data_IF_964643706675
#
_entry.id   IF_964643706675
#
_cell.length_a   1.000
_cell.length_b   1.000
_cell.length_c   1.000
_cell.angle_alpha   90.00
_cell.angle_beta   90.00
_cell.angle_gamma   90.00
#
_symmetry.space_group_name_H-M   'P 1'
#
loop_
_entity.id
_entity.type
_entity.pdbx_description
1 polymer ?
#
# COMPACT_ATOMS: atom_id res chain seq x y z
N UNK A 1 -12.27 -13.17 0.84
CA UNK A 1 -10.76 -13.27 0.53
C UNK A 1 -10.24 -11.90 0.36
N UNK A 2 -8.72 -12.11 0.86
CA UNK A 2 -7.85 -11.10 1.69
C UNK A 2 -7.06 -10.73 0.50
N UNK A 3 -6.77 -9.59 0.32
CA UNK A 3 -5.32 -8.87 -0.15
C UNK A 3 -4.17 -8.56 0.44
N UNK A 4 -3.23 -9.05 0.19
CA UNK A 4 -1.57 -8.03 0.34
C UNK A 4 -0.55 -8.22 -0.29
N UNK A 5 -0.78 -6.76 -0.62
CA UNK A 5 0.58 -6.27 -1.77
C UNK A 5 1.72 -5.83 -0.96
N UNK A 6 2.86 -6.16 -1.83
CA UNK A 6 4.14 -6.22 -0.89
C UNK A 6 4.06 -7.70 -0.03
N UNK A 7 3.41 -8.61 -0.37
CA UNK A 7 3.28 -9.74 0.92
C UNK A 7 4.75 -10.93 0.88
N UNK A 8 5.43 -10.64 -0.38
CA UNK A 8 6.60 -11.38 -0.05
C UNK A 8 8.18 -10.17 0.63
N UNK A 9 7.74 -9.23 1.08
CA UNK A 9 8.23 -8.26 1.97
C UNK A 9 8.14 -8.84 3.46
N UNK A 10 9.13 -7.97 4.05
CA UNK A 10 9.43 -8.50 5.57
C UNK A 10 7.89 -8.18 6.53
N UNK A 11 6.88 -6.79 5.82
CA UNK A 11 5.95 -6.81 6.78
C UNK A 11 5.33 -7.74 6.59
N UNK A 12 4.94 -7.51 5.03
CA UNK A 12 3.76 -8.40 4.53
C UNK A 12 3.46 -9.52 4.62
N UNK A 13 5.03 -11.06 4.74
CA UNK A 13 4.64 -11.78 5.06
C UNK A 13 4.56 -12.15 6.76
N UNK A 14 4.70 -11.12 7.35
CA UNK A 14 3.81 -11.24 9.06
C UNK A 14 3.23 -10.54 9.14
N UNK A 15 2.61 -9.95 8.35
CA UNK A 15 1.18 -10.01 8.15
C UNK A 15 0.08 -11.28 7.63
N UNK A 16 0.86 -11.71 6.80
CA UNK A 16 0.06 -12.88 6.31
C UNK A 16 0.47 -14.31 7.39
N UNK A 17 1.53 -13.79 7.65
CA UNK A 17 1.22 -15.24 9.28
C UNK A 17 0.54 -15.11 10.01
N UNK A 18 0.34 -13.41 10.51
CA UNK A 18 -0.70 -12.70 11.67
C UNK A 18 -2.15 -13.09 11.49
N UNK A 19 -2.73 -13.24 10.08
CA UNK A 19 -3.82 -13.56 9.41
C UNK A 19 -4.18 -14.95 9.88
N UNK A 20 -3.06 -16.04 9.47
CA UNK A 20 -3.03 -17.20 9.61
C UNK A 20 -3.52 -17.14 10.84
N UNK A 21 -2.62 -17.18 11.91
CA UNK A 21 -3.28 -17.15 13.62
C UNK A 21 -4.67 -17.14 13.79
N UNK A 22 -5.17 -16.58 13.20
CA UNK A 22 -6.32 -16.30 13.06
C UNK A 22 -7.19 -16.58 12.35
N UNK A 23 -7.15 -17.94 11.77
CA UNK A 23 -8.03 -18.53 10.64
C UNK A 23 -7.92 -17.71 9.81
N UNK A 24 -7.95 -16.75 9.03
CA UNK A 24 -7.84 -16.11 7.42
C UNK A 24 -6.72 -16.18 6.72
N UNK A 25 -6.95 -17.28 5.69
CA UNK A 25 -5.84 -18.27 5.17
C UNK A 25 -6.20 -18.07 3.40
N UNK A 26 -7.75 -17.27 3.37
CA UNK A 26 -8.09 -16.98 2.20
C UNK A 26 -7.43 -15.44 1.87
N UNK A 27 -5.90 -15.97 1.26
CA UNK A 27 -5.41 -14.67 1.27
C UNK A 27 -4.59 -15.00 -0.40
N UNK A 28 -4.61 -14.12 -0.87
CA UNK A 28 -3.92 -13.40 -2.33
C UNK A 28 -2.88 -12.29 -2.00
N UNK A 29 -1.74 -12.74 -2.90
CA UNK A 29 -0.69 -11.74 -2.60
C UNK A 29 -0.34 -11.41 -3.86
N UNK A 30 -0.19 -10.06 -3.88
CA UNK A 30 0.30 -9.15 -4.65
C UNK A 30 1.60 -8.42 -4.44
N UNK A 31 2.79 -9.00 -5.33
CA UNK A 31 4.49 -8.71 -5.34
C UNK A 31 4.90 -9.28 -6.20
N UNK A 32 6.17 -8.62 -6.86
CA UNK A 32 7.28 -9.22 -7.75
C UNK A 32 7.95 -10.54 -7.26
N UNK A 33 7.37 -11.47 -7.95
CA UNK A 33 8.29 -13.05 -7.25
C UNK A 33 9.78 -13.19 -7.95
N UNK A 34 10.67 -11.92 -7.59
CA UNK A 34 11.84 -12.06 -8.69
C UNK A 34 12.92 -12.84 -7.29
N UNK A 35 12.91 -13.05 -6.37
CA UNK A 35 13.86 -13.65 -5.74
C UNK A 35 13.75 -14.83 -4.58
N UNK A 36 14.40 -16.17 -4.67
CA UNK A 36 14.12 -17.00 -3.82
C UNK A 36 14.11 -16.70 -2.89
N UNK A 37 14.65 -16.05 -2.18
CA UNK A 37 14.96 -15.14 -0.72
C UNK A 37 13.65 -14.62 -0.32
N UNK A 38 12.75 -13.81 -1.03
CA UNK A 38 11.65 -13.62 -0.74
C UNK A 38 10.88 -14.36 -0.71
N UNK A 39 10.75 -15.54 -1.21
CA UNK A 39 9.59 -16.96 -1.09
C UNK A 39 10.07 -17.57 0.24
N UNK A 40 11.18 -17.64 0.92
CA UNK A 40 11.66 -18.12 2.31
C UNK A 40 10.87 -17.59 3.03
N UNK A 41 10.41 -16.20 3.08
CA UNK A 41 9.58 -15.66 4.32
C UNK A 41 8.15 -16.31 4.54
N UNK A 42 7.98 -16.68 3.33
CA UNK A 42 6.10 -17.51 3.65
C UNK A 42 6.18 -19.03 3.80
N UNK A 43 7.52 -19.18 3.33
CA UNK A 43 7.79 -21.11 3.62
C UNK A 43 6.77 -21.70 4.15
N UNK A 44 6.40 -21.18 5.48
CA UNK A 44 5.49 -21.62 6.55
C UNK A 44 3.96 -20.99 6.60
N UNK A 45 3.49 -20.47 5.67
CA UNK A 45 2.29 -19.17 4.99
C UNK A 45 1.53 -20.49 4.63
N UNK A 46 0.14 -20.15 4.78
CA UNK A 46 -1.07 -20.67 3.71
C UNK A 46 -1.97 -18.86 3.25
N UNK A 47 -1.52 -19.53 1.45
CA UNK A 47 -2.54 -18.32 1.21
C UNK A 47 -2.77 -19.18 -0.36
N UNK A 48 -3.80 -18.80 -1.25
CA UNK A 48 -4.00 -19.14 -2.43
C UNK A 48 -3.14 -18.96 -3.34
N UNK A 49 -2.81 -17.78 -3.29
CA UNK A 49 -1.10 -17.78 -5.00
C UNK A 49 -0.95 -16.69 -4.90
N UNK A 50 0.11 -16.19 -5.44
CA UNK A 50 1.05 -14.92 -5.91
C UNK A 50 0.36 -14.30 -6.91
N UNK A 51 0.39 -12.93 -7.48
CA UNK A 51 -0.16 -12.67 -8.81
C UNK A 51 1.35 -11.31 -8.65
N UNK A 52 1.54 -11.32 -10.24
CA UNK A 52 2.18 -9.96 -10.40
C UNK A 52 1.54 -8.77 -10.65
N UNK A 53 2.51 -7.65 -10.36
CA UNK A 53 1.66 -6.54 -10.44
C UNK A 53 0.82 -5.99 -11.49
N UNK A 54 1.74 -6.31 -12.85
CA UNK A 54 1.04 -6.48 -14.00
C UNK A 54 -0.70 -6.97 -14.10
N UNK A 55 -0.68 -8.35 -13.60
CA UNK A 55 -2.25 -8.88 -13.90
C UNK A 55 -2.64 -8.46 -12.78
N UNK A 56 -2.58 -7.41 -11.79
CA UNK A 56 -3.85 -7.29 -10.34
C UNK A 56 -5.12 -6.55 -11.03
N UNK A 57 -4.77 -5.34 -11.46
CA UNK A 57 -6.21 -4.72 -11.87
C UNK A 57 -7.33 -5.58 -12.70
N UNK A 58 -6.76 -6.47 -13.37
CA UNK A 58 -7.69 -7.43 -14.08
C UNK A 58 -8.06 -8.67 -13.31
N UNK A 59 -7.02 -9.12 -12.17
CA UNK A 59 -7.51 -9.80 -11.13
C UNK A 59 -8.56 -9.15 -10.22
N UNK A 60 -8.40 -8.16 -9.88
CA UNK A 60 -9.26 -7.86 -9.02
C UNK A 60 -11.00 -7.23 -9.99
N UNK A 61 -10.89 -7.25 -10.83
CA UNK A 61 -11.89 -6.56 -11.38
C UNK A 61 -12.76 -7.91 -11.72
N UNK A 62 -12.00 -8.60 -12.11
CA UNK A 62 -12.81 -10.54 -12.11
C UNK A 62 -12.86 -11.25 -10.61
N UNK A 63 -12.53 -10.71 -9.67
CA UNK A 63 -12.84 -10.82 -7.74
C UNK A 63 -13.63 -10.19 -7.23
N UNK A 64 -14.17 -8.60 -7.33
CA UNK A 64 -14.35 -7.81 -6.49
C UNK A 64 -15.23 -8.35 -5.71
N UNK A 65 -16.71 -8.33 -6.10
CA UNK A 65 -17.49 -9.73 -5.20
C UNK A 65 -17.11 -10.40 -3.91
N UNK A 66 -15.65 -10.96 -4.36
CA UNK A 66 -15.57 -11.57 -2.76
C UNK A 66 -14.40 -10.70 -2.56
N UNK A 67 -13.68 -9.90 -2.47
CA UNK A 67 -13.02 -9.51 -2.05
C UNK A 67 -13.46 -8.33 -0.50
N UNK A 68 -12.67 -8.58 0.50
CA UNK A 68 -13.31 -8.01 1.55
C UNK A 68 -12.71 -6.58 2.15
N UNK A 69 -10.75 -6.82 2.29
CA UNK A 69 -9.66 -6.40 2.78
C UNK A 69 -9.04 -6.28 1.52
N UNK A 70 -8.18 -5.37 1.18
CA UNK A 70 -7.10 -5.14 0.51
C UNK A 70 -5.81 -4.30 1.71
N UNK A 71 -4.80 -5.15 2.31
CA UNK A 71 -3.59 -4.13 2.66
C UNK A 71 -2.74 -4.16 2.11
N UNK A 72 -2.24 -2.47 1.81
CA UNK A 72 -1.25 -1.86 0.76
C UNK A 72 -0.43 -2.07 1.31
N UNK A 73 1.01 -2.78 1.51
CA UNK A 73 2.12 -2.80 2.01
C UNK A 73 3.47 -2.63 1.03
N UNK A 74 2.52 -2.90 -1.02
CA UNK A 74 3.56 -2.81 -1.25
C UNK A 74 4.08 -1.73 -1.99
N UNK A 75 5.29 -1.41 -1.75
CA UNK A 75 6.45 -0.33 -2.97
C UNK A 75 7.49 -0.40 -2.79
N UNK A 76 8.43 0.61 -3.38
CA UNK A 76 9.84 0.81 -4.03
C UNK A 76 10.28 1.66 -2.66
N UNK A 77 11.28 1.03 -1.84
CA UNK A 77 11.42 1.07 -0.45
C UNK A 77 12.99 1.79 -0.56
N UNK A 78 13.75 1.75 -1.27
CA UNK A 78 14.77 2.27 -1.44
C UNK A 78 14.75 3.64 -1.11
N UNK A 79 15.73 4.69 0.02
CA UNK A 79 15.16 5.81 0.55
C UNK A 79 16.63 6.52 -0.30
N UNK A 80 17.67 5.43 -0.73
CA UNK A 80 18.58 5.82 -2.08
C UNK A 80 18.67 5.82 -3.63
N UNK A 81 16.97 5.68 -3.58
CA UNK A 81 16.80 5.94 -5.28
C UNK A 81 16.40 7.24 -5.83
N UNK A 82 16.84 7.68 -6.57
CA UNK A 82 17.28 8.98 -7.29
C UNK A 82 15.85 9.07 -8.71
N UNK A 83 15.42 7.88 -8.75
CA UNK A 83 14.68 7.71 -10.17
C UNK A 83 13.20 8.10 -9.38
N UNK A 84 12.93 9.22 -9.26
CA UNK A 84 11.34 9.89 -8.83
C UNK A 84 10.22 9.60 -9.72
N UNK A 85 10.55 8.98 -10.94
CA UNK A 85 9.73 9.26 -11.91
C UNK A 85 9.19 7.74 -11.52
N UNK A 86 10.06 6.68 -11.61
CA UNK A 86 9.84 5.21 -11.18
C UNK A 86 8.90 5.27 -9.29
N UNK A 87 9.25 6.21 -8.45
CA UNK A 87 8.73 6.10 -7.46
C UNK A 87 7.11 6.48 -7.41
N UNK A 88 6.94 7.65 -8.00
CA UNK A 88 5.22 7.81 -8.43
C UNK A 88 5.03 7.10 -8.80
N UNK A 89 5.10 6.58 -10.13
CA UNK A 89 4.23 5.16 -10.79
C UNK A 89 4.23 4.39 -9.92
N UNK A 90 4.95 3.82 -9.08
CA UNK A 90 4.70 2.79 -8.42
C UNK A 90 4.43 2.60 -6.70
N UNK A 91 4.95 4.18 -6.35
CA UNK A 91 4.41 4.40 -4.70
C UNK A 91 3.02 5.03 -4.64
N UNK A 92 2.41 5.80 -5.28
CA UNK A 92 1.56 7.29 -5.43
C UNK A 92 0.39 6.54 -6.79
N UNK A 93 0.68 6.26 -8.04
CA UNK A 93 0.03 6.35 -8.80
C UNK A 93 -0.77 4.72 -8.79
N UNK A 94 -0.19 3.98 -8.51
CA UNK A 94 -0.62 2.43 -8.07
C UNK A 94 -1.57 2.58 -6.88
N UNK A 95 -0.81 3.39 -5.57
CA UNK A 95 -1.92 2.99 -4.38
C UNK A 95 -2.76 3.87 -4.89
N UNK A 96 -2.83 5.65 -5.24
CA UNK A 96 -4.33 5.95 -5.69
C UNK A 96 -5.01 4.98 -6.71
N UNK A 97 -5.03 4.34 -7.60
CA UNK A 97 -5.69 3.00 -8.31
C UNK A 97 -6.79 2.23 -7.56
N UNK A 98 -5.47 1.71 -6.41
CA UNK A 98 -6.42 0.48 -5.58
C UNK A 98 -6.91 1.48 -4.82
N UNK A 99 -6.71 2.35 -3.96
CA UNK A 99 -7.54 3.45 -3.36
C UNK A 99 -9.17 3.31 -3.76
N UNK A 100 -9.14 4.15 -5.46
CA UNK A 100 -10.46 3.88 -5.96
C UNK A 100 -10.96 2.90 -6.50
N UNK A 101 -10.38 1.89 -6.71
CA UNK A 101 -10.93 0.41 -7.12
C UNK A 101 -11.84 0.12 -5.53
N UNK A 102 -11.08 0.43 -4.18
CA UNK A 102 -11.88 -0.23 -2.92
C UNK A 102 -12.93 0.76 -2.99
N UNK A 103 -12.88 1.83 -2.93
CA UNK A 103 -14.17 3.08 -2.80
C UNK A 103 -15.16 2.76 -3.63
N UNK A 104 -15.11 2.18 -4.68
CA UNK A 104 -15.94 1.85 -5.79
C UNK A 104 -16.74 1.06 -5.46
N UNK A 105 -15.93 0.00 -4.81
CA UNK A 105 -16.07 -1.16 -4.68
C UNK A 105 -17.05 -1.58 -3.18
N UNK A 106 -16.87 -0.74 -2.11
CA UNK A 106 -17.00 -0.51 -0.77
C UNK A 106 -16.11 -1.77 -0.05
N UNK A 107 -14.85 -1.52 -0.77
CA UNK A 107 -14.02 -3.08 -0.19
C UNK A 107 -13.05 -2.17 0.76
N UNK A 108 -12.75 -2.53 2.27
CA UNK A 108 -11.82 -2.17 3.11
C UNK A 108 -10.40 -1.98 2.47
N UNK A 109 -9.79 -0.44 3.18
CA UNK A 109 -8.87 -0.43 2.60
C UNK A 109 -7.47 -0.34 3.69
N UNK A 110 -6.56 -0.60 4.27
CA UNK A 110 -5.23 -0.53 4.65
C UNK A 110 -4.13 -0.08 4.03
N UNK A 111 -3.50 0.64 4.17
CA UNK A 111 -2.06 0.72 3.62
C UNK A 111 -1.00 0.98 4.41
N UNK A 112 0.00 1.26 4.17
CA UNK A 112 1.69 1.54 5.17
C UNK A 112 2.23 2.92 4.61
N UNK A 113 1.74 3.79 5.49
CA UNK A 113 2.53 4.98 5.16
C UNK A 113 4.32 5.13 5.07
N UNK A 114 4.45 6.02 5.91
CA UNK A 114 6.05 5.60 6.21
C UNK A 114 6.72 6.56 7.35
N UNK A 115 7.23 6.64 8.63
CA UNK A 115 8.52 7.38 9.44
C UNK A 115 8.99 8.49 8.52
N UNK A 116 9.34 8.17 7.43
CA UNK A 116 10.13 9.24 6.14
C UNK A 116 9.82 10.31 5.93
N UNK A 117 8.13 10.20 6.28
CA UNK A 117 7.37 11.56 5.72
C UNK A 117 7.58 12.94 6.95
N UNK A 118 7.67 11.91 7.94
CA UNK A 118 8.01 13.57 8.96
C UNK A 118 9.48 14.08 8.87
N UNK A 119 9.93 13.76 8.00
CA UNK A 119 11.42 14.42 7.73
C UNK A 119 12.05 14.14 8.86
N UNK A 120 13.13 15.39 9.41
CA UNK A 120 13.98 15.90 9.99
C UNK A 120 13.29 15.77 11.19
N UNK A 121 11.73 15.39 11.65
CA UNK A 121 10.88 15.63 12.78
C UNK A 121 11.07 17.12 13.03
N UNK A 122 11.06 18.44 12.48
CA UNK A 122 10.94 19.57 13.60
C UNK A 122 9.62 19.72 13.65
N UNK A 123 8.97 19.56 12.65
CA UNK A 123 7.51 19.46 12.87
C UNK A 123 7.01 18.52 13.75
N UNK A 124 8.01 17.72 14.44
CA UNK A 124 6.78 16.47 15.43
C UNK A 124 6.60 15.00 14.88
N UNK A 125 6.22 14.41 15.62
CA UNK A 125 5.64 12.90 15.27
C UNK A 125 4.52 12.72 15.68
N UNK A 126 3.33 13.24 14.72
CA UNK A 126 2.31 13.29 15.40
C UNK A 126 1.43 12.33 14.26
N UNK A 127 0.76 11.32 14.63
CA UNK A 127 -0.09 10.22 13.79
C UNK A 127 -2.01 11.21 13.94
N UNK A 128 -1.95 11.84 15.12
CA UNK A 128 -3.44 12.56 15.19
C UNK A 128 -3.20 14.27 14.89
N UNK A 129 -2.25 14.07 14.05
CA UNK A 129 -2.32 15.97 13.89
C UNK A 129 -3.75 16.04 13.02
N UNK A 130 -4.00 17.65 13.20
CA UNK A 130 -4.65 18.19 12.27
C UNK A 130 -4.03 18.01 11.12
N UNK A 131 -5.25 18.08 9.91
CA UNK A 131 -4.86 17.78 8.55
C UNK A 131 -4.27 19.32 7.69
N UNK A 132 -3.78 20.19 8.87
CA UNK A 132 -2.79 21.01 8.67
C UNK A 132 -1.19 20.54 8.97
N UNK A 133 -0.94 20.08 9.99
CA UNK A 133 -0.35 18.98 9.84
C UNK A 133 0.59 18.44 8.82
N UNK A 134 -0.02 17.64 7.56
CA UNK A 134 0.43 17.13 6.90
C UNK A 134 1.26 17.64 6.05
N UNK A 135 0.65 19.02 5.74
CA UNK A 135 0.86 20.15 4.89
C UNK A 135 2.45 20.75 5.48
N UNK A 136 3.11 20.57 6.59
CA UNK A 136 4.18 20.90 7.06
C UNK A 136 5.00 20.31 7.18
N UNK A 137 5.11 18.78 6.99
CA UNK A 137 6.11 17.95 6.87
C UNK A 137 6.70 18.06 5.49
N UNK A 138 7.62 17.74 5.65
CA UNK A 138 9.24 18.09 4.87
C UNK A 138 10.07 16.41 4.76
N UNK A 139 9.74 15.44 3.63
CA UNK A 139 10.57 14.27 3.97
C UNK A 139 11.49 14.53 3.21
N UNK A 140 12.90 13.79 4.00
CA UNK A 140 13.94 14.56 3.64
C UNK A 140 14.68 13.24 2.28
N UNK A 141 13.54 12.46 1.85
CA UNK A 141 14.55 11.98 0.37
C UNK A 141 12.78 11.48 -0.60
N UNK A 142 13.18 10.90 -1.59
CA UNK A 142 12.49 11.12 -2.82
C UNK A 142 11.25 9.37 -2.34
N UNK A 143 11.61 9.09 -1.58
CA UNK A 143 10.92 7.86 -1.19
C UNK A 143 9.49 8.13 -0.07
N UNK A 144 10.48 8.78 0.96
CA UNK A 144 9.08 9.83 1.67
C UNK A 144 8.46 10.75 1.41
N UNK A 145 8.69 11.40 0.02
CA UNK A 145 7.90 12.37 -0.79
C UNK A 145 7.08 11.31 -1.58
N UNK A 146 7.20 10.46 -1.78
CA UNK A 146 5.97 9.62 -2.76
C UNK A 146 5.15 8.69 -1.77
N UNK A 147 5.30 8.50 -0.30
CA UNK A 147 4.87 7.99 0.52
C UNK A 147 3.61 9.47 1.23
N UNK A 148 3.96 10.40 1.46
CA UNK A 148 3.88 11.58 1.73
C UNK A 148 2.47 12.32 0.37
N UNK A 149 2.87 12.28 -0.51
CA UNK A 149 1.88 12.46 -2.13
C UNK A 149 0.55 12.08 -1.68
N UNK A 150 1.01 10.53 -1.46
CA UNK A 150 -0.09 9.59 -0.93
C UNK A 150 -1.00 9.96 0.14
N UNK A 151 -0.49 10.63 1.51
CA UNK A 151 -0.99 10.84 2.53
C UNK A 151 -1.95 11.79 2.43
N UNK A 152 -1.17 12.65 1.32
CA UNK A 152 -1.71 14.39 1.07
C UNK A 152 -3.01 13.91 0.39
N UNK A 153 -3.04 12.63 -0.90
CA UNK A 153 -3.84 12.86 -2.09
C UNK A 153 -5.22 11.74 -0.95
N UNK A 154 -5.18 11.35 0.04
CA UNK A 154 -5.98 10.66 1.04
C UNK A 154 -6.83 11.81 1.84
N UNK A 155 -6.16 12.52 2.37
CA UNK A 155 -6.58 13.52 2.59
C UNK A 155 -7.51 14.96 2.51
N UNK A 156 -7.12 15.34 1.03
CA UNK A 156 -7.91 15.98 -0.10
C UNK A 156 -8.93 15.11 -0.10
N UNK A 157 -9.31 14.02 -0.94
CA UNK A 157 -10.09 13.24 -1.49
C UNK A 157 -11.41 12.81 -0.04
N UNK A 158 -10.94 13.14 0.80
CA UNK A 158 -11.61 13.00 1.93
C UNK A 158 -12.25 14.59 2.33
N UNK A 159 -11.90 15.45 1.96
CA UNK A 159 -12.78 16.54 1.90
C UNK A 159 -13.55 16.70 0.68
N UNK A 160 -12.50 16.39 -0.45
CA UNK A 160 -13.81 16.58 -1.60
C UNK A 160 -14.24 15.42 -2.60
N UNK A 161 -15.37 14.33 -1.91
CA UNK A 161 -15.30 12.83 -2.77
C UNK A 161 -15.41 13.12 -4.16
N UNK A 162 -15.77 14.16 -4.77
CA UNK A 162 -15.77 14.03 -5.75
C UNK A 162 -14.14 14.07 -7.31
N UNK A 163 -13.19 13.52 -6.30
CA UNK A 163 -11.92 13.13 -6.81
C UNK A 163 -11.91 12.14 -6.62
N UNK A 164 -12.91 11.24 -5.88
CA UNK A 164 -13.08 9.63 -6.23
C UNK A 164 -14.28 9.11 -7.41
N UNK A 165 -15.01 10.00 -8.09
CA UNK A 165 -16.00 9.84 -8.74
C UNK A 165 -15.87 10.26 -10.69
N UNK A 166 -14.38 10.93 -10.87
CA UNK A 166 -14.35 11.42 -11.81
C UNK A 166 -13.09 10.93 -12.57
N UNK A 167 -12.61 9.80 -13.08
CA UNK A 167 -11.29 9.23 -14.01
C UNK A 167 -11.68 8.02 -14.39
#
# INVERSE_FOLDING_TARGET
>A
MLIVTGGLGFIGSNLVYGLNKINQNNIIICDTANSKLKKNYLKKAKYKKIISPPSFFYFLEKNKKKIKYIFHLGAITATTSLDFKKLLKNNLEFSIKILKFCTNNKIGFIYASSASTYGDGSNGFNDYGPNVYLNKLKPLNLYGRSKHFFDLYIFFAQLDPALFINT
#
